data_IF_980855626889
#
_entry.id   IF_980855626889
#
_cell.length_a   1.000
_cell.length_b   1.000
_cell.length_c   1.000
_cell.angle_alpha   90.00
_cell.angle_beta   90.00
_cell.angle_gamma   90.00
#
_symmetry.space_group_name_H-M   'P 1'
#
loop_
_entity.id
_entity.type
_entity.pdbx_description
1 polymer ?
#
# COMPACT_ATOMS: atom_id res chain seq x y z
N UNK A 1 19.94 -21.09 -35.40
CA UNK A 1 18.92 -20.58 -35.27
C UNK A 1 19.49 -20.06 -33.79
N UNK A 2 19.34 -18.23 -33.62
CA UNK A 2 20.17 -18.11 -32.33
C UNK A 2 19.09 -17.34 -31.35
N UNK A 3 18.38 -17.27 -30.38
CA UNK A 3 17.86 -16.62 -29.66
C UNK A 3 18.31 -15.92 -28.11
N UNK A 4 18.15 -14.58 -28.27
CA UNK A 4 18.82 -13.94 -27.01
C UNK A 4 17.42 -13.44 -26.34
N UNK A 5 17.71 -13.31 -24.72
CA UNK A 5 16.42 -13.36 -23.60
C UNK A 5 17.56 -11.83 -23.22
N UNK A 6 16.58 -10.70 -22.82
CA UNK A 6 16.83 -9.58 -22.16
C UNK A 6 15.87 -9.61 -21.03
N UNK A 7 17.03 -9.98 -19.88
CA UNK A 7 16.10 -9.26 -18.53
C UNK A 7 16.47 -8.33 -18.37
N UNK A 8 15.15 -7.32 -17.84
CA UNK A 8 14.80 -5.83 -17.36
C UNK A 8 14.25 -5.94 -15.84
N UNK A 9 14.87 -5.90 -14.38
CA UNK A 9 14.13 -5.30 -13.38
C UNK A 9 13.45 -3.43 -13.63
N UNK A 10 12.09 -3.53 -13.48
CA UNK A 10 12.08 -2.17 -13.37
C UNK A 10 11.38 -1.91 -12.35
N UNK A 11 11.02 -0.97 -11.56
CA UNK A 11 11.04 -0.16 -10.61
C UNK A 11 9.77 0.48 -10.41
N UNK A 12 8.96 0.48 -9.37
CA UNK A 12 7.93 1.48 -9.41
C UNK A 12 7.91 2.92 -9.47
N UNK A 13 7.07 3.45 -10.36
CA UNK A 13 7.07 4.73 -10.70
C UNK A 13 5.82 5.76 -10.64
N UNK A 14 5.83 6.95 -10.38
CA UNK A 14 4.40 7.83 -10.99
C UNK A 14 3.68 7.61 -12.20
N UNK A 15 2.31 6.87 -12.11
CA UNK A 15 2.01 6.68 -13.23
C UNK A 15 1.90 5.22 -13.52
N UNK A 16 2.40 4.43 -12.24
CA UNK A 16 1.87 2.95 -12.51
C UNK A 16 0.93 2.24 -11.38
N UNK A 17 0.43 1.66 -12.17
CA UNK A 17 -1.56 1.15 -11.43
C UNK A 17 -1.34 0.00 -10.81
N UNK A 18 -1.80 0.55 -9.80
CA UNK A 18 -1.66 -0.24 -8.53
C UNK A 18 -3.34 -1.21 -7.97
N UNK A 19 -3.45 -2.33 -7.74
CA UNK A 19 -5.21 -2.55 -7.23
C UNK A 19 -4.94 -3.80 -5.84
N UNK A 20 -5.72 -3.36 -4.98
CA UNK A 20 -5.72 -3.86 -3.59
C UNK A 20 -6.93 -4.90 -3.77
N UNK A 21 -6.95 -5.81 -3.07
CA UNK A 21 -7.90 -7.61 -2.93
C UNK A 21 -9.29 -6.95 -3.03
N UNK A 22 -10.08 -5.96 -2.60
CA UNK A 22 -10.72 -5.65 -2.23
C UNK A 22 -11.63 -4.63 -3.77
N UNK A 23 -11.03 -4.79 -4.73
CA UNK A 23 -11.54 -4.00 -6.16
C UNK A 23 -11.10 -2.77 -6.28
N UNK A 24 -10.47 -2.24 -5.31
CA UNK A 24 -9.97 -0.44 -5.17
C UNK A 24 -8.38 -0.67 -6.38
N UNK A 25 -9.12 0.21 -7.04
CA UNK A 25 -7.66 0.81 -8.08
C UNK A 25 -6.80 1.88 -7.74
N UNK A 26 -6.04 1.90 -8.30
CA UNK A 26 -5.62 3.63 -8.44
C UNK A 26 -3.94 3.66 -9.20
N UNK A 27 -3.48 4.94 -9.39
CA UNK A 27 -2.61 5.36 -10.11
C UNK A 27 -1.72 5.64 -8.80
N UNK A 28 -0.16 5.48 -8.82
CA UNK A 28 0.41 6.26 -8.20
C UNK A 28 0.61 7.61 -8.57
N UNK A 29 0.28 8.50 -7.52
CA UNK A 29 0.26 9.96 -7.99
C UNK A 29 1.53 10.44 -7.70
N UNK A 30 2.72 10.52 -6.16
CA UNK A 30 3.12 10.78 -6.05
C UNK A 30 3.99 9.93 -5.29
N UNK A 31 5.61 9.81 -5.68
CA UNK A 31 6.58 9.26 -4.18
C UNK A 31 7.23 10.53 -3.89
N UNK A 32 6.42 10.22 -2.23
CA UNK A 32 7.25 11.58 -1.19
C UNK A 32 8.88 10.69 -0.56
N UNK A 33 9.33 11.73 0.10
CA UNK A 33 10.49 11.26 0.56
C UNK A 33 9.83 10.88 2.26
N UNK A 34 10.91 9.85 3.02
CA UNK A 34 10.11 9.59 4.23
C UNK A 34 9.68 10.82 5.69
N UNK A 35 10.70 11.72 5.20
CA UNK A 35 10.04 12.70 6.28
C UNK A 35 9.00 13.56 6.44
N UNK A 36 8.71 13.49 4.75
CA UNK A 36 7.23 14.24 4.75
C UNK A 36 6.29 13.18 4.87
N UNK A 37 6.33 11.61 5.51
CA UNK A 37 4.75 11.21 4.96
C UNK A 37 4.35 11.46 6.91
N UNK A 38 2.86 11.03 6.57
CA UNK A 38 2.48 10.91 8.06
C UNK A 38 3.21 10.09 9.21
N UNK A 39 3.70 9.89 10.44
CA UNK A 39 3.88 9.32 11.41
C UNK A 39 2.68 8.80 12.56
N UNK A 40 3.20 7.86 13.06
CA UNK A 40 2.68 6.71 14.31
C UNK A 40 3.61 7.64 15.47
N UNK A 41 2.72 7.48 16.33
CA UNK A 41 3.07 7.24 17.78
C UNK A 41 4.27 7.26 18.33
N UNK A 42 4.87 5.97 17.85
CA UNK A 42 6.36 5.40 18.09
C UNK A 42 7.15 5.80 16.98
N UNK A 43 6.59 6.71 16.15
CA UNK A 43 7.57 7.62 14.78
C UNK A 43 8.05 6.48 14.11
N UNK A 44 6.90 5.72 13.77
CA UNK A 44 7.48 4.54 12.30
C UNK A 44 6.81 5.81 11.49
N UNK A 45 7.39 5.44 10.21
CA UNK A 45 6.50 6.70 9.08
C UNK A 45 5.35 5.75 7.96
N UNK A 46 4.22 6.10 7.78
CA UNK A 46 3.32 5.61 6.73
C UNK A 46 3.67 5.13 5.52
N UNK A 47 3.76 4.06 5.31
CA UNK A 47 4.27 3.23 3.44
C UNK A 47 3.38 3.79 2.88
N UNK A 48 1.85 4.13 2.39
CA UNK A 48 0.82 4.84 1.83
C UNK A 48 -0.02 5.09 1.92
N UNK A 49 -0.49 5.92 1.70
CA UNK A 49 -1.90 7.23 1.81
C UNK A 49 -2.72 6.74 0.88
N UNK A 50 -4.22 6.70 1.54
CA UNK A 50 -5.32 6.21 0.51
C UNK A 50 -6.43 6.97 0.84
N UNK A 51 -6.89 7.35 0.16
CA UNK A 51 -8.43 8.37 0.49
C UNK A 51 -9.59 7.57 0.71
N UNK A 52 -10.00 8.20 1.93
CA UNK A 52 -10.83 7.58 2.61
C UNK A 52 -12.65 7.51 1.95
N UNK A 53 -12.60 8.13 0.83
CA UNK A 53 -14.05 8.59 -0.16
C UNK A 53 -14.22 7.39 -0.43
N UNK A 54 -13.45 6.62 -1.30
CA UNK A 54 -13.43 5.40 -1.97
C UNK A 54 -14.25 4.39 -1.24
N UNK A 55 -14.10 4.58 -0.24
CA UNK A 55 -14.87 3.55 1.19
C UNK A 55 -16.37 3.17 0.91
N UNK A 56 -17.08 4.05 1.66
CA UNK A 56 -18.50 4.47 1.51
C UNK A 56 -18.98 4.29 0.39
N UNK A 57 -18.59 5.07 -1.14
CA UNK A 57 -18.81 5.08 -2.29
C UNK A 57 -18.95 3.92 -2.82
N UNK A 58 -18.70 2.66 -2.18
CA UNK A 58 -18.75 1.37 -3.32
C UNK A 58 -18.50 0.42 -2.11
N UNK A 59 -19.02 0.75 -0.60
CA UNK A 59 -19.33 -0.31 -0.12
C UNK A 59 -18.57 -1.36 0.23
N UNK A 60 -17.10 -1.09 -0.23
CA UNK A 60 -16.04 -2.12 0.36
C UNK A 60 -15.20 -2.54 1.57
N UNK A 61 -16.60 -1.96 2.54
CA UNK A 61 -15.95 -2.27 4.11
C UNK A 61 -14.56 -3.33 4.78
N UNK A 62 -14.82 -4.41 3.44
CA UNK A 62 -13.69 -5.14 3.97
C UNK A 62 -12.31 -5.17 3.65
N UNK A 63 -12.33 -3.97 3.04
CA UNK A 63 -11.04 -3.37 2.96
C UNK A 63 -10.38 -2.76 4.45
N UNK A 64 -11.42 -2.00 5.29
CA UNK A 64 -11.17 -1.79 6.58
C UNK A 64 -11.02 -2.83 7.48
N UNK A 65 -11.80 -3.84 7.49
CA UNK A 65 -11.46 -4.84 8.33
C UNK A 65 -10.22 -5.60 8.14
N UNK A 66 -9.53 -5.92 7.29
CA UNK A 66 -8.40 -6.39 6.49
C UNK A 66 -7.13 -5.19 6.99
N UNK A 67 -7.18 -4.35 7.35
CA UNK A 67 -6.48 -3.38 7.14
C UNK A 67 -6.11 -3.01 9.34
N UNK A 68 -7.75 -3.59 9.46
CA UNK A 68 -7.52 -3.30 11.06
C UNK A 68 -7.24 -4.77 11.89
N UNK A 69 -7.46 -5.92 11.25
CA UNK A 69 -6.70 -7.30 11.47
C UNK A 69 -5.50 -7.40 11.39
N UNK A 70 -4.61 -6.74 10.17
CA UNK A 70 -3.59 -6.90 9.93
C UNK A 70 -2.90 -5.88 10.80
N UNK A 71 -3.51 -4.71 11.54
CA UNK A 71 -2.67 -4.16 12.33
C UNK A 71 -2.66 -4.80 13.71
N UNK A 72 -3.88 -5.27 14.17
CA UNK A 72 -3.83 -6.49 15.41
C UNK A 72 -3.02 -7.89 15.40
N UNK A 73 -2.81 -8.57 14.03
CA UNK A 73 -1.56 -8.96 13.73
C UNK A 73 -0.32 -8.99 14.08
N UNK A 74 -0.41 -7.41 13.79
CA UNK A 74 1.06 -7.07 13.32
C UNK A 74 2.10 -6.79 14.61
N UNK A 75 0.76 -6.32 16.01
CA UNK A 75 0.94 -6.00 17.15
C UNK A 75 1.96 -6.89 18.12
N UNK A 76 3.55 -6.82 18.43
CA UNK A 76 4.54 -6.89 18.88
C UNK A 76 3.62 -8.32 19.89
N UNK A 77 4.23 -9.72 19.18
CA UNK A 77 3.98 -11.36 20.59
C UNK A 77 5.15 -10.35 21.94
N UNK A 78 5.12 -9.70 22.11
CA UNK A 78 5.94 -8.90 23.30
C UNK A 78 4.97 -8.89 24.88
N UNK A 79 3.68 -9.44 24.71
CA UNK A 79 2.74 -9.84 25.60
C UNK A 79 2.30 -11.21 26.31
N UNK A 80 3.41 -12.00 25.54
CA UNK A 80 2.98 -13.59 26.05
C UNK A 80 4.78 -14.35 26.23
#
# INVERSE_FOLDING_TARGET
MVRVYILQKREIKVGDKVAGRHGNKGIISKNLPRQDMPYLQDGTPADMVFNPLGVPSRMNVGQIFESSLGLAGDLPKETL
#
